data_IF_404740643771
#
_entry.id   IF_404740643771
#
_cell.length_a   1.000
_cell.length_b   1.000
_cell.length_c   1.000
_cell.angle_alpha   90.00
_cell.angle_beta   90.00
_cell.angle_gamma   90.00
#
_symmetry.space_group_name_H-M   'P 1'
#
loop_
_entity.id
_entity.type
_entity.pdbx_description
1 polymer ?
#
# COMPACT_ATOMS: atom_id res chain seq x y z
N UNK A 1 18.17 2.13 -11.66
CA UNK A 1 16.79 2.08 -11.43
C UNK A 1 16.45 1.35 -10.40
N UNK A 2 16.32 1.65 -8.93
CA UNK A 2 15.82 1.00 -7.64
C UNK A 2 14.38 0.82 -8.35
N UNK A 3 14.05 -0.36 -8.58
CA UNK A 3 12.72 -1.28 -8.70
C UNK A 3 12.75 -1.68 -7.21
N UNK A 4 12.38 -0.94 -6.21
CA UNK A 4 12.41 -1.28 -5.01
C UNK A 4 10.45 -2.00 -5.28
N UNK A 5 11.30 -3.36 -4.82
CA UNK A 5 9.86 -4.07 -4.53
C UNK A 5 9.09 -3.57 -3.39
N UNK A 6 7.68 -3.64 -3.86
CA UNK A 6 6.99 -2.96 -2.34
C UNK A 6 6.63 -4.40 -1.28
N UNK A 7 7.40 -3.88 -0.18
CA UNK A 7 7.41 -4.73 1.11
C UNK A 7 6.44 -3.35 2.53
N UNK A 8 6.12 -4.97 3.35
CA UNK A 8 5.98 -3.84 4.50
C UNK A 8 7.16 -2.88 4.98
N UNK A 9 7.95 -2.89 4.93
CA UNK A 9 9.18 -2.09 5.14
C UNK A 9 8.99 -0.89 4.38
N UNK A 10 8.56 -1.47 3.39
CA UNK A 10 8.83 -0.03 2.49
C UNK A 10 7.24 0.90 2.85
N UNK A 11 5.98 0.10 3.15
CA UNK A 11 4.68 0.62 3.42
C UNK A 11 5.04 1.40 4.59
N UNK A 12 5.54 0.79 5.98
CA UNK A 12 6.21 1.11 6.87
C UNK A 12 6.59 2.67 6.75
N UNK A 13 7.80 2.91 5.94
CA UNK A 13 8.71 4.32 5.90
C UNK A 13 7.87 5.13 5.02
N UNK A 14 6.60 4.77 4.58
CA UNK A 14 5.62 5.98 3.64
C UNK A 14 4.52 6.50 4.55
N UNK A 15 4.84 5.80 5.73
CA UNK A 15 3.59 6.14 7.03
C UNK A 15 2.60 5.19 6.66
N UNK A 16 2.26 4.44 6.41
CA UNK A 16 1.57 3.14 6.25
C UNK A 16 1.64 2.47 7.86
N UNK A 17 0.30 2.57 8.20
CA UNK A 17 0.20 1.47 9.30
C UNK A 17 -0.64 0.45 8.96
N UNK A 18 -0.43 -0.93 10.03
CA UNK A 18 -1.05 -2.04 9.91
C UNK A 18 -2.47 -1.91 10.45
N UNK A 19 -3.20 -2.22 9.83
CA UNK A 19 -5.00 -2.53 10.39
C UNK A 19 -5.05 -3.89 10.94
N UNK A 20 -4.57 -4.16 11.98
CA UNK A 20 -5.02 -5.36 12.37
C UNK A 20 -6.63 -6.05 12.59
N UNK A 21 -7.30 -4.91 12.97
CA UNK A 21 -8.84 -5.15 12.87
C UNK A 21 -9.33 -6.23 11.33
N UNK A 22 -8.90 -5.55 10.40
CA UNK A 22 -8.90 -6.00 9.27
C UNK A 22 -7.97 -7.13 8.81
N UNK A 23 -6.83 -7.19 8.76
CA UNK A 23 -6.17 -8.49 8.38
C UNK A 23 -6.18 -9.05 8.96
N UNK A 24 -6.62 -10.30 8.08
CA UNK A 24 -6.65 -11.45 8.42
C UNK A 24 -6.02 -12.44 7.75
N UNK A 25 -5.34 -13.58 8.09
CA UNK A 25 -4.54 -14.89 8.12
C UNK A 25 -3.43 -14.60 6.52
N UNK A 26 -3.36 -14.53 5.72
CA UNK A 26 -2.45 -14.61 4.82
C UNK A 26 -2.23 -12.96 4.76
N UNK A 27 -3.39 -12.31 4.82
CA UNK A 27 -3.86 -10.86 4.15
C UNK A 27 -3.07 -9.77 5.21
N UNK A 28 -2.07 -8.99 5.49
CA UNK A 28 -1.54 -7.66 5.99
C UNK A 28 -2.56 -6.59 5.21
N UNK A 29 -3.44 -6.24 5.91
CA UNK A 29 -3.62 -4.57 5.40
C UNK A 29 -2.48 -3.76 5.94
N UNK A 30 -2.78 -2.81 4.92
CA UNK A 30 -1.85 -1.42 5.44
C UNK A 30 -2.85 -0.04 5.00
N UNK A 31 -2.61 1.15 5.97
CA UNK A 31 -3.64 2.15 5.87
C UNK A 31 -3.17 3.19 6.40
N UNK A 32 -3.60 3.90 5.31
CA UNK A 32 -2.47 5.72 5.35
C UNK A 32 -4.02 6.62 4.68
N UNK A 33 -4.79 7.22 5.68
CA UNK A 33 -5.51 8.23 5.62
C UNK A 33 -6.34 7.86 3.95
N UNK A 34 -7.23 7.21 4.44
CA UNK A 34 -8.23 6.15 3.97
C UNK A 34 -7.90 5.66 2.79
N UNK A 35 -6.48 5.85 2.42
CA UNK A 35 -6.28 4.27 1.14
C UNK A 35 -5.46 3.62 1.67
N UNK A 36 -6.44 2.31 1.81
CA UNK A 36 -5.81 1.19 2.09
C UNK A 36 -5.36 0.44 0.70
N UNK A 37 -3.87 -0.69 1.55
CA UNK A 37 -3.47 -1.51 0.84
C UNK A 37 -3.30 -2.99 1.32
N UNK A 38 -3.47 -4.11 0.49
CA UNK A 38 -3.00 -5.26 1.11
C UNK A 38 -2.16 -5.90 0.60
N UNK A 39 -1.21 -6.49 1.17
CA UNK A 39 -0.29 -6.73 1.10
C UNK A 39 -0.70 -8.71 1.66
N UNK A 40 -0.17 -9.61 0.39
CA UNK A 40 -0.55 -11.02 0.58
C UNK A 40 0.94 -11.39 0.77
N UNK A 41 0.73 -12.93 1.68
CA UNK A 41 1.99 -13.29 2.25
C UNK A 41 2.63 -14.09 0.88
N UNK A 42 1.94 -13.96 -0.08
CA UNK A 42 2.62 -14.52 -0.84
C UNK A 42 3.94 -12.76 -2.41
N UNK A 43 3.63 -11.85 -1.66
CA UNK A 43 4.54 -10.64 -1.89
C UNK A 43 3.70 -10.40 -2.95
N UNK A 44 2.33 -10.27 -3.25
CA UNK A 44 1.16 -10.23 -3.64
C UNK A 44 0.85 -8.53 -3.24
N UNK A 45 0.56 -7.36 -4.21
CA UNK A 45 0.08 -6.13 -3.27
C UNK A 45 -0.91 -5.38 -4.54
N UNK A 46 -2.15 -5.20 -3.31
CA UNK A 46 -3.23 -4.77 -4.48
C UNK A 46 -3.72 -3.42 -3.06
N UNK A 47 -4.03 -2.28 -4.12
CA UNK A 47 -4.99 -1.47 -3.49
C UNK A 47 -6.69 -1.92 -3.72
N UNK A 48 -7.46 -1.30 -2.45
CA UNK A 48 -8.54 -1.54 -2.17
C UNK A 48 -9.27 -0.76 -1.40
N UNK A 49 -10.50 -0.59 -2.66
CA UNK A 49 -11.40 0.28 -2.68
C UNK A 49 -12.68 0.06 -2.75
N UNK A 50 -13.85 0.04 -2.18
CA UNK A 50 -15.14 -0.30 -2.56
C UNK A 50 -15.40 -1.19 -3.12
N UNK A 51 -14.49 -2.44 -2.62
CA UNK A 51 -14.72 -3.96 -3.64
C UNK A 51 -13.72 -3.68 -4.84
N UNK A 52 -13.30 -2.86 -5.45
CA UNK A 52 -12.51 -2.60 -6.55
C UNK A 52 -10.93 -2.69 -5.80
N UNK A 53 -10.14 -4.08 -6.79
CA UNK A 53 -8.60 -4.37 -6.07
C UNK A 53 -7.71 -3.96 -7.49
N UNK A 54 -7.00 -2.94 -7.28
CA UNK A 54 -5.90 -2.34 -8.24
C UNK A 54 -4.50 -3.55 -8.01
N UNK A 55 -4.11 -4.11 -8.57
CA UNK A 55 -2.48 -4.11 -8.33
C UNK A 55 -1.64 -3.93 -8.97
N UNK A 56 -0.53 -3.79 -7.31
CA UNK A 56 0.62 -2.70 -7.28
C UNK A 56 1.85 -3.52 -7.96
N UNK A 57 2.66 -2.85 -8.91
CA UNK A 57 3.68 -3.85 -9.17
C UNK A 57 5.09 -2.97 -8.79
N UNK A 58 4.90 -1.59 -7.99
CA UNK A 58 6.05 -1.04 -7.97
C UNK A 58 5.82 0.16 -7.64
N UNK A 59 6.51 0.63 -6.47
CA UNK A 59 6.87 1.72 -5.55
C UNK A 59 6.11 2.68 -6.31
N UNK A 60 6.67 3.27 -7.67
CA UNK A 60 6.07 4.06 -8.43
C UNK A 60 4.59 3.91 -9.02
N UNK A 61 4.34 2.76 -8.78
CA UNK A 61 2.66 2.83 -9.43
C UNK A 61 2.11 3.29 -7.99
N UNK A 62 2.40 2.50 -6.43
CA UNK A 62 1.82 3.08 -5.59
C UNK A 62 2.32 4.63 -5.41
N UNK A 63 2.90 5.29 -5.38
CA UNK A 63 3.51 6.54 -5.26
C UNK A 63 1.99 7.48 -6.19
N UNK A 64 1.78 6.60 -7.46
CA UNK A 64 0.93 7.20 -8.82
C UNK A 64 -0.45 7.21 -8.19
N UNK A 65 -0.60 5.81 -8.27
CA UNK A 65 -2.19 5.82 -7.53
C UNK A 65 -2.57 6.63 -6.10
N UNK A 66 -1.84 6.87 -5.22
CA UNK A 66 -2.17 7.67 -4.29
C UNK A 66 -2.07 8.91 -4.35
N UNK A 67 -1.30 9.66 -5.66
CA UNK A 67 -1.38 10.71 -5.82
C UNK A 67 -2.74 10.92 -6.78
N UNK A 68 -2.98 9.70 -7.53
CA UNK A 68 -4.70 10.47 -8.28
C UNK A 68 -5.76 10.13 -7.16
N UNK A 69 -5.61 9.01 -6.08
CA UNK A 69 -6.91 9.09 -4.91
C UNK A 69 -6.99 10.21 -4.03
N UNK A 70 -5.79 10.80 -3.86
CA UNK A 70 -5.64 11.60 -2.40
C UNK A 70 -5.14 12.98 -3.45
N UNK A 71 -5.14 13.17 -4.40
CA UNK A 71 -4.42 14.52 -4.71
C UNK A 71 -3.29 14.71 -4.14
N UNK A 72 -2.37 14.53 -3.28
CA UNK A 72 -1.38 14.64 -2.30
C UNK A 72 0.07 13.58 -2.69
N UNK A 73 0.93 14.23 -2.64
CA UNK A 73 2.55 13.29 -2.54
C UNK A 73 2.28 12.59 -2.03
N UNK A 74 2.93 11.26 -2.51
CA UNK A 74 3.50 9.97 -1.26
C UNK A 74 4.55 9.97 -1.13
N UNK A 75 4.89 10.56 0.41
CA UNK A 75 6.11 10.99 0.58
C UNK A 75 6.80 9.87 1.86
N UNK A 76 7.68 9.58 2.15
CA UNK A 76 8.19 8.80 2.90
C UNK A 76 8.07 9.77 4.42
N UNK A 77 7.33 9.03 5.37
CA UNK A 77 7.29 9.44 7.02
C UNK A 77 8.62 10.09 7.96
N UNK A 78 8.75 11.17 8.23
CA UNK A 78 9.93 11.87 8.87
C UNK A 78 10.45 11.00 9.55
#
# INVERSE_FOLDING_TARGET
MEDTLINSDVLLKYGFKINEKKSKDRLTIFYKDKFEVVLVDDGSLFYSNLGFEYPLKDVAALKKLYKEVRREELLPAP
#
